data_IF_805710558515
#
_entry.id   IF_805710558515
#
_cell.length_a   1.000
_cell.length_b   1.000
_cell.length_c   1.000
_cell.angle_alpha   90.00
_cell.angle_beta   90.00
_cell.angle_gamma   90.00
#
_symmetry.space_group_name_H-M   'P 1'
#
loop_
_entity.id
_entity.type
_entity.pdbx_description
1 polymer ?
#
# COMPACT_ATOMS: atom_id res chain seq x y z
N UNK A 1 -15.01 7.08 -23.82
CA UNK A 1 -15.39 6.35 -22.23
C UNK A 1 -13.81 6.15 -21.56
N UNK A 2 -13.40 7.22 -21.88
CA UNK A 2 -12.07 7.20 -21.24
C UNK A 2 -11.57 7.89 -19.91
N UNK A 3 -12.41 8.54 -19.64
CA UNK A 3 -12.25 9.77 -18.42
C UNK A 3 -12.19 8.94 -17.21
N UNK A 4 -12.36 7.20 -16.99
CA UNK A 4 -12.94 6.97 -15.36
C UNK A 4 -11.58 6.15 -15.23
N UNK A 5 -10.47 5.94 -16.29
CA UNK A 5 -9.36 4.51 -15.52
C UNK A 5 -8.45 5.73 -14.85
N UNK A 6 -7.92 6.88 -14.95
CA UNK A 6 -7.36 8.03 -14.69
C UNK A 6 -7.28 7.82 -13.21
N UNK A 7 -8.43 8.46 -12.71
CA UNK A 7 -9.07 8.81 -11.48
C UNK A 7 -9.06 7.66 -10.44
N UNK A 8 -9.05 5.95 -10.82
CA UNK A 8 -9.04 4.97 -10.56
C UNK A 8 -7.44 4.41 -10.00
N UNK A 9 -6.57 4.98 -11.10
CA UNK A 9 -5.08 4.75 -11.15
C UNK A 9 -4.61 5.85 -10.01
N UNK A 10 -5.23 6.57 -9.76
CA UNK A 10 -4.45 7.84 -8.93
C UNK A 10 -4.93 7.30 -7.80
N UNK A 11 -6.06 6.43 -7.17
CA UNK A 11 -6.13 6.08 -6.10
C UNK A 11 -5.63 5.09 -5.69
N UNK A 12 -5.17 3.81 -6.65
CA UNK A 12 -4.46 3.06 -6.40
C UNK A 12 -2.25 3.18 -5.98
N UNK A 13 -2.60 4.31 -6.57
CA UNK A 13 -1.21 4.33 -6.40
C UNK A 13 -0.83 5.93 -5.64
N UNK A 14 -1.89 6.15 -4.37
CA UNK A 14 -1.90 7.13 -3.46
C UNK A 14 -0.94 6.63 -2.11
N UNK A 15 0.08 7.61 -1.71
CA UNK A 15 0.63 7.10 -0.85
C UNK A 15 0.04 6.89 0.68
N UNK A 16 0.02 6.29 1.39
CA UNK A 16 -1.10 6.13 2.93
C UNK A 16 -0.74 7.57 3.78
N UNK A 17 -1.04 7.53 4.70
CA UNK A 17 -0.91 9.05 5.68
C UNK A 17 0.20 8.39 6.61
N UNK A 18 0.29 7.47 7.05
CA UNK A 18 1.23 6.73 7.51
C UNK A 18 1.45 5.33 7.58
N UNK A 19 2.62 4.66 8.15
CA UNK A 19 2.93 3.18 8.07
C UNK A 19 1.55 2.28 8.67
N UNK A 20 1.31 2.70 10.33
CA UNK A 20 -0.09 2.15 10.67
C UNK A 20 -0.94 2.25 9.70
N UNK A 21 -1.63 3.38 8.88
CA UNK A 21 -2.18 3.21 7.94
C UNK A 21 -2.15 2.37 6.62
N UNK A 22 -1.24 2.12 6.19
CA UNK A 22 -0.81 0.87 5.25
C UNK A 22 -0.69 -0.13 5.43
N UNK A 23 -0.49 -0.64 6.91
CA UNK A 23 -1.04 -1.92 7.67
C UNK A 23 -2.10 -2.15 7.75
N UNK A 24 -2.90 -1.54 8.26
CA UNK A 24 -4.40 -1.36 8.16
C UNK A 24 -4.99 -1.45 7.48
N UNK A 25 -4.66 -1.33 5.75
CA UNK A 25 -5.17 -1.01 4.87
C UNK A 25 -4.89 -2.57 4.07
N UNK A 26 -3.67 -2.32 4.33
CA UNK A 26 -3.65 -4.49 3.65
C UNK A 26 -4.20 -4.81 4.52
N UNK A 27 -4.23 -4.81 6.22
CA UNK A 27 -5.43 -6.01 6.64
C UNK A 27 -6.61 -6.28 5.84
N UNK A 28 -7.08 -4.73 5.65
CA UNK A 28 -8.43 -5.06 5.35
C UNK A 28 -8.63 -5.50 4.06
N UNK A 29 -7.50 -5.22 2.89
CA UNK A 29 -7.74 -5.78 1.58
C UNK A 29 -7.39 -7.30 1.65
N UNK A 30 -6.62 -7.94 2.64
CA UNK A 30 -6.49 -9.53 2.66
C UNK A 30 -8.12 -9.94 2.86
N UNK A 31 -8.78 -9.69 4.11
CA UNK A 31 -9.88 -9.77 4.64
C UNK A 31 -10.77 -9.79 3.44
N UNK A 32 -10.49 -8.87 2.39
CA UNK A 32 -11.50 -8.03 1.49
C UNK A 32 -11.21 -9.17 0.31
N UNK A 33 -9.93 -9.93 -0.12
CA UNK A 33 -10.00 -10.82 -0.95
C UNK A 33 -10.01 -12.01 -0.69
N UNK A 34 -9.76 -12.50 0.54
CA UNK A 34 -10.68 -13.87 1.08
C UNK A 34 -11.78 -13.76 1.43
N UNK A 35 -12.29 -12.84 1.17
CA UNK A 35 -14.24 -12.68 0.60
C UNK A 35 -14.63 -13.89 -0.31
N UNK A 36 -15.88 -14.34 -0.16
CA UNK A 36 -16.07 -15.02 -1.43
C UNK A 36 -17.52 -14.27 -2.12
N UNK A 37 -16.95 -13.34 -2.61
CA UNK A 37 -18.32 -12.29 -2.73
C UNK A 37 -17.74 -11.38 -3.76
N UNK A 38 -16.11 -11.42 -3.84
CA UNK A 38 -15.59 -10.42 -4.67
C UNK A 38 -15.39 -10.67 -6.08
N UNK A 39 -15.88 -9.75 -6.78
CA UNK A 39 -15.41 -9.78 -8.30
C UNK A 39 -13.68 -9.42 -8.27
N UNK A 40 -14.25 -10.47 -9.75
CA UNK A 40 -12.40 -10.46 -10.77
C UNK A 40 -11.64 -9.01 -10.38
N UNK A 41 -12.61 -8.24 -10.89
CA UNK A 41 -12.18 -6.64 -11.36
C UNK A 41 -11.66 -6.11 -10.65
N UNK A 42 -12.46 -6.18 -9.02
CA UNK A 42 -12.50 -5.70 -7.62
C UNK A 42 -11.06 -6.11 -7.58
N UNK A 43 -10.58 -7.57 -7.09
CA UNK A 43 -9.71 -8.52 -7.30
C UNK A 43 -8.86 -7.95 -7.48
N UNK A 44 -8.41 -7.47 -8.78
CA UNK A 44 -7.30 -7.24 -9.35
C UNK A 44 -6.53 -5.95 -8.88
N UNK A 45 -8.09 -4.63 -8.61
CA UNK A 45 -7.73 -3.43 -8.04
C UNK A 45 -7.36 -3.19 -7.14
N UNK A 46 -7.89 -4.52 -5.71
CA UNK A 46 -7.27 -4.57 -4.64
C UNK A 46 -6.13 -5.34 -4.54
N UNK A 47 -5.54 -6.68 -5.40
CA UNK A 47 -4.35 -7.22 -5.71
C UNK A 47 -3.11 -5.77 -6.11
N UNK A 48 -3.97 -4.65 -6.25
CA UNK A 48 -2.64 -3.50 -7.21
C UNK A 48 -2.35 -3.08 -6.05
N UNK A 49 -3.31 -2.47 -5.77
CA UNK A 49 -3.39 -1.40 -4.21
C UNK A 49 -2.32 -2.13 -3.04
N UNK A 50 -2.99 -3.40 -2.61
CA UNK A 50 -2.28 -3.90 -1.73
C UNK A 50 -0.36 -4.15 -2.07
N UNK A 51 0.19 -4.34 -3.16
CA UNK A 51 1.27 -4.97 -3.80
C UNK A 51 2.20 -3.21 -3.81
N UNK A 52 1.16 -1.66 -4.00
CA UNK A 52 1.42 -0.83 -3.67
C UNK A 52 1.49 -0.42 -2.38
N UNK A 53 0.96 -0.92 -1.22
CA UNK A 53 1.24 -0.17 -0.01
C UNK A 53 2.64 -1.69 0.53
N UNK A 54 2.94 -2.40 0.11
CA UNK A 54 3.46 -3.21 0.88
C UNK A 54 4.73 -2.94 0.56
N UNK A 55 4.97 -2.31 -1.03
CA UNK A 55 6.51 -1.80 -1.64
C UNK A 55 6.56 -0.38 -1.17
N UNK A 56 5.75 0.62 -0.85
CA UNK A 56 5.63 2.03 0.30
C UNK A 56 5.91 1.23 1.58
N UNK A 57 5.14 0.42 2.14
CA UNK A 57 5.74 -0.03 3.66
C UNK A 57 7.54 -0.37 3.77
N UNK A 58 7.43 -1.02 2.76
CA UNK A 58 8.98 -1.91 2.97
C UNK A 58 10.07 -0.20 2.75
N UNK A 59 9.75 0.35 1.68
CA UNK A 59 11.00 1.75 1.59
C UNK A 59 10.71 2.51 2.78
N UNK A 60 9.53 2.68 3.82
CA UNK A 60 9.42 3.15 4.76
C UNK A 60 10.23 2.62 5.53
N UNK A 61 10.14 1.62 5.90
CA UNK A 61 11.10 0.92 6.69
C UNK A 61 12.41 1.32 6.91
N UNK A 62 13.12 0.84 5.39
CA UNK A 62 14.72 0.47 5.27
C UNK A 62 15.16 2.53 5.10
N UNK A 63 13.96 3.53 5.24
CA UNK A 63 14.38 5.02 5.66
C UNK A 63 14.35 5.27 7.14
N UNK A 64 13.54 4.82 7.74
CA UNK A 64 13.65 4.95 9.42
C UNK A 64 14.63 3.98 9.88
N UNK A 65 15.31 2.74 9.21
CA UNK A 65 16.58 1.78 9.66
C UNK A 65 17.91 2.86 9.15
N UNK A 66 17.93 3.28 7.91
CA UNK A 66 19.23 4.22 7.37
C UNK A 66 18.99 5.75 8.60
N UNK A 67 17.56 6.18 9.20
CA UNK A 67 17.52 7.29 10.07
C UNK A 67 18.22 6.83 11.19
N UNK A 68 17.86 5.99 11.53
CA UNK A 68 18.68 4.96 13.06
C UNK A 68 20.14 4.81 13.09
N UNK A 69 20.25 4.12 11.80
CA UNK A 69 22.34 3.88 12.06
C UNK A 69 22.84 5.51 11.84
N UNK A 70 21.89 6.25 10.83
CA UNK A 70 22.89 7.65 11.11
C UNK A 70 23.05 7.85 12.65
N UNK A 71 22.27 7.77 13.49
CA UNK A 71 22.49 8.61 14.45
C UNK A 71 23.35 7.60 15.37
N UNK A 72 23.35 6.07 16.26
CA UNK A 72 24.04 5.22 16.16
C UNK A 72 25.58 5.38 15.75
N UNK A 73 26.19 5.56 14.48
CA UNK A 73 27.40 5.20 13.75
C UNK A 73 28.20 6.71 14.45
N UNK A 74 27.19 7.30 15.09
CA UNK A 74 27.81 9.11 15.04
C UNK A 74 27.91 9.07 16.36
N UNK A 75 28.44 8.02 17.09
CA UNK A 75 28.41 7.47 18.64
C UNK A 75 30.00 6.69 18.74
#
# INVERSE_FOLDING_TARGET
>A
MEKNNNQEKLKIEKEPASFQKALDEIAEIVAALESTQTDLEKSVNLFKRGTFLTKWSENYLNKMEEEIKKITENE
#
